data_IF_360665129849
#
_entry.id   IF_360665129849
#
_cell.length_a   1.000
_cell.length_b   1.000
_cell.length_c   1.000
_cell.angle_alpha   90.00
_cell.angle_beta   90.00
_cell.angle_gamma   90.00
#
_symmetry.space_group_name_H-M   'P 1'
#
loop_
_entity.id
_entity.type
_entity.pdbx_description
1 polymer ?
#
# COMPACT_ATOMS: atom_id res chain seq x y z
N UNK A 1 16.38 -27.38 4.66
CA UNK A 1 15.01 -27.35 3.27
C UNK A 1 14.72 -26.26 2.12
N UNK A 2 14.65 -26.14 1.77
CA UNK A 2 14.51 -24.78 0.62
C UNK A 2 13.39 -24.24 0.80
N UNK A 3 13.43 -22.50 1.07
CA UNK A 3 11.94 -21.86 0.92
C UNK A 3 11.89 -21.84 -0.13
N UNK A 4 10.10 -21.90 -0.65
CA UNK A 4 10.07 -21.49 -2.22
C UNK A 4 9.73 -20.21 -2.10
N UNK A 5 10.38 -19.15 -3.03
CA UNK A 5 10.37 -17.64 -3.25
C UNK A 5 9.47 -17.31 -4.48
N UNK A 6 8.27 -16.88 -4.16
CA UNK A 6 7.95 -16.26 -5.52
C UNK A 6 8.13 -14.87 -5.86
N UNK A 7 8.69 -14.78 -7.47
CA UNK A 7 9.26 -13.20 -7.49
C UNK A 7 8.33 -12.57 -8.19
N UNK A 8 7.62 -11.84 -7.94
CA UNK A 8 6.63 -10.72 -9.04
C UNK A 8 7.58 -9.82 -9.57
N UNK A 9 7.48 -9.85 -10.93
CA UNK A 9 8.13 -8.83 -11.84
C UNK A 9 6.91 -8.27 -12.37
N UNK A 10 6.98 -6.88 -11.96
CA UNK A 10 5.74 -5.97 -12.72
C UNK A 10 6.80 -5.05 -13.62
N UNK A 11 6.64 -5.47 -14.81
CA UNK A 11 7.70 -5.15 -15.87
C UNK A 11 6.96 -4.01 -16.71
N UNK A 12 7.14 -2.87 -16.85
CA UNK A 12 6.17 -1.66 -17.68
C UNK A 12 6.87 -0.91 -18.77
N UNK A 13 7.20 -1.20 -19.49
CA UNK A 13 7.79 -0.09 -20.72
C UNK A 13 8.15 1.33 -20.60
N UNK A 14 8.72 1.81 -20.47
CA UNK A 14 8.30 4.01 -20.04
C UNK A 14 7.80 4.49 -21.37
N UNK A 15 6.83 5.71 -20.81
CA UNK A 15 7.07 6.79 -21.50
C UNK A 15 7.70 7.90 -20.32
N UNK A 16 8.49 8.91 -21.82
CA UNK A 16 8.99 9.79 -20.27
C UNK A 16 8.15 10.88 -20.67
N UNK A 17 7.84 11.44 -19.82
CA UNK A 17 6.54 12.89 -20.31
C UNK A 17 7.83 14.08 -19.43
N UNK A 18 7.57 15.30 -20.57
CA UNK A 18 8.57 16.07 -19.68
C UNK A 18 7.36 17.27 -19.49
N UNK A 19 7.93 18.41 -19.26
CA UNK A 19 7.65 19.52 -18.73
C UNK A 19 7.65 19.94 -17.19
N UNK A 20 7.86 21.50 -16.95
CA UNK A 20 7.27 22.27 -15.94
C UNK A 20 7.77 22.28 -14.68
N UNK A 21 9.07 23.87 -14.90
CA UNK A 21 9.39 24.36 -13.76
C UNK A 21 8.24 24.75 -12.93
N UNK A 22 7.74 24.21 -11.96
CA UNK A 22 6.51 24.60 -11.13
C UNK A 22 7.65 25.25 -9.43
N UNK A 23 7.60 26.33 -9.59
CA UNK A 23 8.05 27.08 -8.24
C UNK A 23 7.02 27.48 -7.68
N UNK A 24 6.75 27.46 -6.54
CA UNK A 24 5.30 27.29 -5.45
C UNK A 24 5.37 28.02 -4.28
N UNK A 25 5.08 29.03 -3.99
CA UNK A 25 5.66 29.76 -2.30
C UNK A 25 4.47 28.90 -1.23
N UNK A 26 5.19 28.50 -0.44
CA UNK A 26 4.40 27.86 0.49
C UNK A 26 4.70 28.68 1.63
N UNK A 27 3.33 29.35 2.10
CA UNK A 27 2.81 30.71 2.73
C UNK A 27 3.14 29.94 4.58
N UNK A 28 4.00 30.70 5.17
CA UNK A 28 4.00 31.39 6.78
C UNK A 28 4.14 32.61 6.58
N UNK A 29 4.27 33.56 7.18
CA UNK A 29 4.56 35.09 6.98
C UNK A 29 5.64 35.12 6.94
N UNK A 30 6.13 36.59 6.33
CA UNK A 30 7.37 36.70 6.11
C UNK A 30 8.40 35.97 5.09
N UNK A 31 8.37 36.19 3.93
CA UNK A 31 9.16 36.31 2.57
C UNK A 31 10.12 35.73 2.30
N UNK A 32 10.75 34.51 2.87
CA UNK A 32 11.43 34.08 2.99
C UNK A 32 11.64 32.57 2.37
N UNK A 33 11.63 32.78 0.80
CA UNK A 33 11.76 32.05 -0.54
C UNK A 33 12.61 31.03 0.16
N UNK A 34 12.75 30.00 1.13
CA UNK A 34 14.16 28.43 0.76
C UNK A 34 13.79 28.01 -0.07
N UNK A 35 14.83 28.57 -1.28
CA UNK A 35 15.65 27.94 -2.09
C UNK A 35 16.38 26.87 -1.14
N UNK A 36 16.03 25.35 -1.23
CA UNK A 36 16.91 24.55 -0.97
C UNK A 36 18.44 24.84 -1.35
N UNK A 37 19.30 24.54 -0.68
CA UNK A 37 20.35 25.29 -1.08
C UNK A 37 21.28 23.87 -1.65
N UNK A 38 20.96 22.89 -1.78
CA UNK A 38 21.18 22.04 -2.56
C UNK A 38 21.33 21.59 -3.70
N UNK A 39 20.80 22.29 -4.26
CA UNK A 39 20.53 22.30 -5.63
C UNK A 39 19.68 20.87 -6.21
N UNK A 40 18.96 20.46 -5.09
CA UNK A 40 18.05 19.17 -5.86
C UNK A 40 17.02 19.80 -6.12
N UNK A 41 16.36 19.04 -6.97
CA UNK A 41 14.75 18.97 -7.39
C UNK A 41 14.16 18.53 -6.83
N UNK A 42 13.00 18.84 -6.39
CA UNK A 42 11.99 18.37 -5.12
C UNK A 42 10.53 18.19 -5.87
N UNK A 43 9.64 17.60 -5.54
CA UNK A 43 8.60 16.83 -6.22
C UNK A 43 7.27 16.69 -5.12
N UNK A 44 6.38 17.10 -5.17
CA UNK A 44 5.17 16.84 -4.59
C UNK A 44 4.82 15.51 -5.03
N UNK A 45 4.87 14.34 -3.73
CA UNK A 45 4.28 12.62 -4.25
C UNK A 45 3.24 12.31 -3.74
N UNK A 46 2.45 13.38 -3.12
CA UNK A 46 0.88 13.07 -3.06
C UNK A 46 -0.26 12.72 -3.98
N UNK A 47 -0.72 12.17 -4.09
CA UNK A 47 -1.39 11.46 -5.65
C UNK A 47 -2.93 12.05 -5.28
N UNK A 48 -3.61 13.26 -5.21
CA UNK A 48 -5.00 13.79 -4.75
C UNK A 48 -5.41 13.61 -5.48
N UNK A 49 -5.59 12.73 -6.77
CA UNK A 49 -6.46 12.12 -7.40
C UNK A 49 -7.24 10.92 -6.68
N UNK A 50 -6.06 9.59 -6.33
CA UNK A 50 -6.19 9.01 -5.44
C UNK A 50 -7.11 9.28 -3.77
N UNK A 51 -6.40 10.10 -3.17
CA UNK A 51 -7.06 10.68 -1.86
C UNK A 51 -8.48 10.43 -2.47
N UNK A 52 -9.04 11.59 -3.59
CA UNK A 52 -10.15 12.06 -3.74
C UNK A 52 -11.29 10.79 -4.00
N UNK A 53 -10.39 9.74 -4.34
CA UNK A 53 -11.68 8.39 -4.89
C UNK A 53 -11.32 8.13 -3.53
N UNK A 54 -10.29 7.74 -2.69
CA UNK A 54 -10.27 7.18 -1.14
C UNK A 54 -11.52 7.78 -0.22
N UNK A 55 -11.79 8.99 -0.38
CA UNK A 55 -12.62 9.99 0.14
C UNK A 55 -14.05 9.67 -0.75
N UNK A 56 -14.29 9.47 -1.77
CA UNK A 56 -15.54 8.98 -1.92
C UNK A 56 -15.79 7.53 -1.80
N UNK A 57 -15.31 6.49 -1.45
CA UNK A 57 -15.49 4.91 -1.22
C UNK A 57 -16.06 4.93 0.22
N UNK A 58 -17.41 3.89 -0.36
CA UNK A 58 -18.26 3.52 0.77
C UNK A 58 -18.61 1.86 0.88
N UNK A 59 -18.61 1.37 2.45
CA UNK A 59 -18.47 0.18 2.50
C UNK A 59 -18.18 -0.01 4.22
N UNK A 60 -18.22 -1.54 4.46
CA UNK A 60 -17.64 -2.36 5.62
C UNK A 60 -16.61 -1.95 5.36
N UNK A 61 -15.43 -1.43 6.95
CA UNK A 61 -14.46 -0.85 6.90
C UNK A 61 -13.56 0.07 6.71
N UNK A 62 -14.55 1.07 4.93
CA UNK A 62 -13.79 2.13 4.98
C UNK A 62 -13.78 3.19 5.66
N UNK A 63 -12.55 4.06 5.53
CA UNK A 63 -11.68 4.62 6.17
C UNK A 63 -11.48 5.07 7.72
N UNK A 64 -10.99 3.53 7.60
CA UNK A 64 -10.85 2.81 8.71
C UNK A 64 -12.29 2.67 9.91
N UNK A 65 -13.05 2.53 9.39
CA UNK A 65 -14.25 2.25 10.31
C UNK A 65 -14.43 1.23 11.19
N UNK A 66 -14.78 0.65 12.16
CA UNK A 66 -15.09 -1.03 12.82
C UNK A 66 -15.90 -1.09 12.08
N UNK A 67 -15.59 -2.77 12.17
CA UNK A 67 -16.93 -3.55 10.99
C UNK A 67 -18.10 -3.50 12.05
N UNK A 68 -19.06 -3.73 11.33
CA UNK A 68 -20.38 -4.00 12.51
C UNK A 68 -20.57 -5.38 12.41
N UNK A 69 -20.35 -6.15 13.45
CA UNK A 69 -20.44 -6.91 14.28
C UNK A 69 -21.26 -7.71 14.41
N UNK A 70 -22.23 -8.69 13.68
CA UNK A 70 -22.80 -9.89 13.85
C UNK A 70 -22.71 -10.58 14.74
N UNK A 71 -23.95 -11.20 15.38
CA UNK A 71 -23.87 -12.74 16.37
C UNK A 71 -22.85 -13.66 16.49
N UNK A 72 -22.86 -14.12 14.67
CA UNK A 72 -22.04 -14.79 13.97
C UNK A 72 -20.97 -14.33 13.74
N UNK A 73 -20.67 -13.32 13.83
CA UNK A 73 -19.08 -12.56 13.72
C UNK A 73 -17.99 -12.60 14.95
N UNK A 74 -18.76 -13.07 16.25
CA UNK A 74 -18.41 -12.91 17.27
C UNK A 74 -18.10 -14.65 18.11
N UNK A 75 -18.06 -15.54 16.76
CA UNK A 75 -17.32 -16.71 17.57
C UNK A 75 -15.53 -16.92 17.24
N UNK A 76 -15.76 -17.63 18.42
CA UNK A 76 -14.33 -17.85 18.88
C UNK A 76 -13.51 -18.57 18.17
N UNK A 77 -14.01 -18.83 17.22
CA UNK A 77 -13.45 -19.82 15.78
C UNK A 77 -12.94 -18.91 14.75
N UNK A 78 -12.84 -17.98 14.37
CA UNK A 78 -13.01 -16.79 13.14
C UNK A 78 -11.30 -16.87 13.98
N UNK A 79 -11.16 -16.32 15.31
CA UNK A 79 -9.77 -16.05 15.37
C UNK A 79 -8.24 -17.08 15.35
N UNK A 80 -8.77 -18.34 15.79
CA UNK A 80 -8.22 -19.32 16.17
C UNK A 80 -7.12 -20.10 14.84
N UNK A 81 -7.01 -19.61 13.78
CA UNK A 81 -6.02 -20.21 12.76
C UNK A 81 -5.14 -18.85 12.46
N UNK A 82 -5.60 -17.47 12.80
CA UNK A 82 -4.63 -16.68 12.34
C UNK A 82 -4.62 -15.60 13.23
N UNK A 83 -5.18 -15.68 14.63
CA UNK A 83 -5.34 -14.86 15.45
C UNK A 83 -6.05 -13.51 15.67
N UNK A 84 -6.79 -13.13 14.46
CA UNK A 84 -7.58 -11.83 14.06
C UNK A 84 -8.50 -12.81 13.52
N UNK A 85 -9.17 -11.99 13.34
CA UNK A 85 -10.91 -12.38 13.07
C UNK A 85 -10.86 -12.36 11.54
N UNK A 86 -10.93 -13.68 10.77
CA UNK A 86 -10.63 -14.10 9.67
C UNK A 86 -11.69 -13.58 8.83
N UNK A 87 -13.05 -13.88 9.42
CA UNK A 87 -14.40 -13.54 8.69
C UNK A 87 -14.59 -11.81 8.69
N UNK A 88 -14.76 -10.99 9.70
CA UNK A 88 -14.22 -9.74 9.63
C UNK A 88 -13.60 -9.61 8.47
N UNK A 89 -12.05 -9.88 8.43
CA UNK A 89 -11.23 -9.77 7.01
C UNK A 89 -11.76 -10.18 6.07
N UNK A 90 -12.51 -10.89 5.81
CA UNK A 90 -12.91 -11.34 4.04
C UNK A 90 -14.35 -10.26 3.96
N UNK A 91 -14.53 -10.12 4.88
CA UNK A 91 -15.75 -9.08 4.36
C UNK A 91 -15.54 -7.46 4.55
N UNK A 92 -14.43 -7.28 4.81
CA UNK A 92 -13.51 -6.04 4.27
C UNK A 92 -13.37 -5.94 2.87
N UNK A 93 -13.08 -5.19 2.06
CA UNK A 93 -12.84 -4.83 0.88
C UNK A 93 -11.38 -4.89 0.96
N UNK A 94 -10.46 -5.63 -0.30
CA UNK A 94 -9.19 -5.51 -0.39
C UNK A 94 -8.79 -4.24 -0.53
N UNK A 95 -9.03 -3.30 -1.11
CA UNK A 95 -8.53 -2.13 -1.15
C UNK A 95 -9.20 -0.98 -0.33
N UNK A 96 -9.69 -1.45 1.04
CA UNK A 96 -10.32 -0.58 1.40
C UNK A 96 -9.87 1.05 1.92
N UNK A 97 -10.21 2.19 2.14
CA UNK A 97 -9.81 3.41 2.20
C UNK A 97 -9.08 3.58 3.92
N UNK A 98 -8.28 4.36 4.34
CA UNK A 98 -8.06 4.78 5.54
C UNK A 98 -7.81 6.04 5.78
N UNK A 99 -8.24 6.38 7.23
CA UNK A 99 -8.64 7.68 7.36
C UNK A 99 -6.45 8.29 7.55
N UNK A 100 -6.56 9.38 7.08
CA UNK A 100 -5.46 10.45 7.29
C UNK A 100 -5.16 10.83 8.33
N UNK A 101 -4.37 9.67 9.02
CA UNK A 101 -3.97 10.12 10.69
C UNK A 101 -2.67 11.15 10.81
N UNK A 102 -2.05 11.43 9.55
CA UNK A 102 -0.64 11.97 9.66
C UNK A 102 -0.74 13.34 10.36
N UNK A 103 0.10 13.83 10.79
CA UNK A 103 0.84 15.03 11.41
C UNK A 103 0.33 15.94 10.11
N UNK A 104 -0.69 16.83 10.59
CA UNK A 104 -0.93 18.02 9.05
C UNK A 104 0.03 18.96 8.37
N UNK A 105 1.42 19.02 9.00
CA UNK A 105 2.07 19.83 8.38
C UNK A 105 2.96 18.52 7.42
N UNK A 106 2.26 16.77 7.40
CA UNK A 106 3.01 15.56 6.03
C UNK A 106 2.44 16.19 4.93
N UNK A 107 1.16 17.01 4.79
CA UNK A 107 0.55 17.20 3.58
C UNK A 107 1.49 18.02 2.15
N UNK A 108 2.04 18.93 3.25
CA UNK A 108 2.92 20.44 2.79
C UNK A 108 4.74 19.45 2.68
N UNK A 109 4.92 19.07 2.89
CA UNK A 109 6.21 17.84 2.91
C UNK A 109 6.67 17.77 1.37
N UNK A 110 7.59 18.13 0.52
CA UNK A 110 8.29 17.83 -0.80
C UNK A 110 9.45 16.85 -0.41
N UNK A 111 9.60 15.89 -1.39
CA UNK A 111 10.98 14.96 -1.14
C UNK A 111 11.48 14.62 -2.43
N UNK A 112 12.83 14.26 -2.93
CA UNK A 112 13.23 14.63 -3.66
C UNK A 112 12.81 14.24 -5.41
N UNK A 113 13.01 14.35 -6.00
CA UNK A 113 11.92 14.17 -7.43
C UNK A 113 12.54 12.72 -7.95
N UNK A 114 14.16 12.58 -8.00
CA UNK A 114 14.86 11.65 -7.71
C UNK A 114 15.04 10.28 -6.71
N UNK A 115 14.60 9.48 -6.28
CA UNK A 115 14.28 8.36 -5.43
C UNK A 115 14.96 7.19 -5.52
N UNK A 116 15.86 6.23 -4.78
CA UNK A 116 16.03 4.81 -5.73
C UNK A 116 15.11 3.77 -5.80
N UNK A 117 14.68 2.95 -6.48
CA UNK A 117 13.90 1.96 -6.70
C UNK A 117 13.82 1.18 -4.83
N UNK A 118 12.96 0.17 -4.76
CA UNK A 118 12.38 -0.36 -3.65
C UNK A 118 12.08 -1.80 -3.89
N UNK A 119 13.14 -2.89 -3.50
CA UNK A 119 12.28 -4.35 -3.33
C UNK A 119 11.53 -4.43 -2.23
N UNK A 120 10.15 -5.06 -2.60
CA UNK A 120 9.50 -5.19 -1.21
C UNK A 120 9.48 -6.17 -1.00
N UNK A 121 10.01 -6.98 0.22
CA UNK A 121 9.71 -8.45 0.59
C UNK A 121 9.27 -8.50 1.59
N UNK A 122 8.23 -9.66 1.80
CA UNK A 122 6.79 -10.08 2.38
C UNK A 122 7.02 -11.41 3.03
N UNK A 123 7.49 -11.93 3.93
CA UNK A 123 7.58 -12.92 4.18
C UNK A 123 6.16 -13.35 4.84
N UNK A 124 5.62 -14.40 4.38
CA UNK A 124 4.62 -15.02 5.00
C UNK A 124 4.34 -16.79 5.60
N UNK A 125 3.69 -16.85 6.97
CA UNK A 125 3.83 -18.38 7.24
C UNK A 125 2.23 -18.19 7.91
N UNK A 126 1.31 -19.70 6.95
CA UNK A 126 -0.03 -19.95 7.47
C UNK A 126 -1.21 -18.19 7.59
N UNK A 127 -0.61 -17.16 6.73
CA UNK A 127 -1.09 -15.87 6.84
C UNK A 127 -2.49 -15.97 5.82
N UNK A 128 -3.66 -15.26 6.73
CA UNK A 128 -4.67 -15.13 6.16
C UNK A 128 -4.96 -14.73 4.51
N UNK A 129 -5.30 -15.20 4.17
CA UNK A 129 -5.54 -15.25 2.43
C UNK A 129 -5.77 -13.56 2.60
N UNK A 130 -6.98 -13.20 2.72
CA UNK A 130 -7.28 -11.98 2.80
C UNK A 130 -6.58 -10.72 3.13
N UNK A 131 -5.89 -11.28 4.31
CA UNK A 131 -5.12 -9.98 4.94
C UNK A 131 -3.86 -9.92 4.11
N UNK A 132 -3.46 -11.01 3.52
CA UNK A 132 -1.73 -11.01 2.37
C UNK A 132 -2.37 -10.13 1.41
N UNK A 133 -3.49 -10.74 0.89
CA UNK A 133 -3.83 -9.77 -0.15
C UNK A 133 -4.20 -7.93 -0.28
N UNK A 134 -4.62 -8.18 1.07
CA UNK A 134 -4.99 -6.23 1.17
C UNK A 134 -3.69 -5.87 1.61
N UNK A 135 -2.45 -6.45 1.67
CA UNK A 135 -1.51 -5.92 2.04
C UNK A 135 -0.88 -5.52 0.49
N UNK A 136 -0.67 -6.18 0.15
CA UNK A 136 -0.30 -6.40 -1.46
C UNK A 136 -0.77 -4.91 -2.43
N UNK A 137 -2.33 -5.09 -2.21
CA UNK A 137 -3.01 -4.35 -2.75
C UNK A 137 -2.97 -2.73 -2.54
N UNK A 138 -2.65 -3.15 -0.67
CA UNK A 138 -2.22 -1.79 -0.26
C UNK A 138 -1.10 -1.02 -1.09
N UNK A 139 0.32 -1.91 -0.74
CA UNK A 139 1.64 -1.50 -1.47
C UNK A 139 1.21 -0.81 -3.52
N UNK A 140 0.56 -1.52 -3.95
CA UNK A 140 0.48 -1.34 -5.27
C UNK A 140 -0.52 -0.04 -5.65
N UNK A 141 -1.20 -0.13 -4.56
CA UNK A 141 -2.19 1.31 -4.45
C UNK A 141 -1.55 2.76 -3.93
N UNK A 142 -1.05 2.53 -3.06
CA UNK A 142 -0.45 3.82 -2.30
C UNK A 142 1.29 4.11 -2.66
N UNK A 143 1.87 3.20 -3.45
CA UNK A 143 3.18 3.75 -3.79
C UNK A 143 3.44 3.87 -5.19
N UNK A 144 3.94 5.13 -5.93
CA UNK A 144 4.40 5.29 -7.43
C UNK A 144 5.12 4.04 -7.63
N UNK A 145 4.48 3.63 -8.74
CA UNK A 145 4.97 2.90 -9.71
C UNK A 145 6.80 2.84 -9.57
N UNK A 146 7.06 3.84 -10.11
CA UNK A 146 8.45 4.07 -10.52
C UNK A 146 9.60 3.63 -9.32
N UNK A 147 8.80 3.78 -8.24
CA UNK A 147 9.39 3.43 -7.10
C UNK A 147 9.55 1.69 -6.31
N UNK A 148 8.88 1.03 -6.98
CA UNK A 148 8.89 -0.23 -6.58
C UNK A 148 9.74 -0.77 -7.61
N UNK A 149 10.87 -1.37 -7.55
CA UNK A 149 11.54 -2.23 -8.25
C UNK A 149 10.72 -3.89 -8.65
N UNK A 150 10.91 -4.65 -7.52
CA UNK A 150 9.93 -6.08 -7.42
C UNK A 150 9.42 -6.31 -5.62
N UNK A 151 8.12 -6.90 -5.95
CA UNK A 151 7.33 -7.45 -4.98
C UNK A 151 7.29 -8.84 -4.52
N UNK A 152 8.34 -9.20 -3.66
CA UNK A 152 8.66 -11.18 -3.01
C UNK A 152 8.08 -11.10 -1.69
N UNK A 153 6.65 -12.08 -2.55
CA UNK A 153 6.18 -13.15 -1.50
C UNK A 153 7.54 -14.40 -1.05
N UNK A 154 7.60 -14.51 0.24
CA UNK A 154 8.55 -15.64 0.73
C UNK A 154 7.61 -16.41 1.56
N UNK A 155 7.49 -17.28 0.97
CA UNK A 155 6.76 -18.28 2.02
C UNK A 155 7.57 -19.37 3.01
N UNK A 156 7.02 -19.00 3.92
CA UNK A 156 8.32 -19.40 5.41
C UNK A 156 7.45 -21.29 5.66
N UNK A 157 7.56 -21.86 4.51
CA UNK A 157 7.04 -23.63 4.72
C UNK A 157 5.26 -23.05 5.50
N UNK A 158 4.52 -22.45 4.79
CA UNK A 158 3.33 -22.79 5.16
C UNK A 158 2.86 -23.91 4.77
N UNK A 159 1.49 -24.57 5.82
CA UNK A 159 1.37 -26.14 5.38
C UNK A 159 -0.46 -26.05 4.68
N UNK A 160 -0.81 -24.77 4.29
CA UNK A 160 -2.04 -24.57 3.74
C UNK A 160 -1.48 -24.42 1.98
N UNK A 161 -2.01 -25.46 1.52
CA UNK A 161 -1.86 -26.31 0.32
C UNK A 161 -2.76 -25.17 -0.93
N UNK A 162 -3.35 -24.85 -0.07
CA UNK A 162 -4.70 -23.83 -0.77
C UNK A 162 -3.98 -22.21 -1.69
N UNK A 163 -3.03 -22.04 -0.54
CA UNK A 163 -2.68 -20.65 -0.57
C UNK A 163 -1.58 -20.18 -1.62
N UNK A 164 -0.88 -21.58 -1.61
CA UNK A 164 0.08 -21.36 -2.63
C UNK A 164 0.09 -21.19 -4.00
N UNK A 165 -1.41 -21.73 -4.12
CA UNK A 165 -2.16 -21.92 -6.13
C UNK A 165 -2.70 -21.12 -5.84
N UNK A 166 -3.09 -20.22 -5.23
CA UNK A 166 -3.69 -19.13 -5.26
C UNK A 166 -2.53 -17.55 -5.53
N UNK A 167 -1.35 -17.55 -4.81
CA UNK A 167 -0.62 -17.30 -5.11
C UNK A 167 0.12 -17.24 -6.59
N UNK A 168 0.06 -18.12 -6.94
CA UNK A 168 0.96 -19.18 -8.38
C UNK A 168 -0.35 -18.06 -9.69
N UNK A 169 -0.90 -17.72 -9.13
CA UNK A 169 -2.43 -17.53 -10.19
C UNK A 169 -1.97 -16.14 -10.41
N UNK A 170 -1.59 -15.32 -8.86
CA UNK A 170 -1.35 -13.60 -9.07
C UNK A 170 -0.01 -13.04 -10.42
N UNK A 171 0.71 -14.07 -10.46
CA UNK A 171 2.08 -14.09 -11.26
C UNK A 171 1.40 -13.82 -12.85
N UNK A 172 0.08 -14.26 -12.97
CA UNK A 172 -0.53 -14.08 -14.66
C UNK A 172 -1.19 -13.15 -14.65
N UNK A 173 -1.05 -12.11 -13.68
CA UNK A 173 -1.59 -10.65 -13.74
C UNK A 173 -0.50 -9.32 -14.50
#
# INVERSE_FOLDING_TARGET
>A
LPATSTVFKHTNNGLSHSQGEQTFPLGLGDGQFYSWTDGLRRKDWHDYESIQRDALRSGKGEHGKPYPLTEEDRDDSAYRENGFNIFVSNNIALERSLPDIRHANCKHKMYLERLPNTSIIIPFHNEGWTSLLRTIHSIINRTPESLIAEIILVDDFSDRDGERKEIMKLDEW
#
